data_IF_595907688272
#
_entry.id   IF_595907688272
#
_cell.length_a   1.000
_cell.length_b   1.000
_cell.length_c   1.000
_cell.angle_alpha   90.00
_cell.angle_beta   90.00
_cell.angle_gamma   90.00
#
_symmetry.space_group_name_H-M   'P 1'
#
loop_
_entity.id
_entity.type
_entity.pdbx_description
1 polymer ?
#
# COMPACT_ATOMS: atom_id res chain seq x y z
N UNK A 1 1.81 15.20 24.80
CA UNK A 1 1.62 14.37 24.26
C UNK A 1 2.59 13.71 23.27
N UNK A 2 3.49 13.24 23.40
CA UNK A 2 4.60 12.71 21.97
C UNK A 2 3.88 11.98 21.42
N UNK A 3 3.81 12.00 20.16
CA UNK A 3 2.84 10.98 18.79
C UNK A 3 4.02 10.18 18.73
N UNK A 4 3.61 8.88 19.25
CA UNK A 4 4.84 7.58 19.31
C UNK A 4 5.25 7.16 17.49
N UNK A 5 5.92 7.90 16.83
CA UNK A 5 6.63 7.84 15.56
C UNK A 5 6.50 6.62 14.83
N UNK A 6 6.87 5.65 15.59
CA UNK A 6 7.19 3.89 15.66
C UNK A 6 6.23 3.38 14.21
N UNK A 7 4.87 3.76 14.16
CA UNK A 7 3.64 2.81 13.81
C UNK A 7 3.34 3.38 12.40
N UNK A 8 3.51 5.11 12.27
CA UNK A 8 3.68 5.45 10.99
C UNK A 8 3.40 4.66 9.55
N UNK A 9 2.56 4.23 8.94
CA UNK A 9 2.30 3.80 8.08
C UNK A 9 2.67 4.90 6.71
N UNK A 10 3.66 4.38 5.84
CA UNK A 10 3.84 4.98 4.34
C UNK A 10 2.32 5.79 3.87
N UNK A 11 2.30 6.63 2.89
CA UNK A 11 1.41 7.41 1.82
C UNK A 11 0.63 6.51 0.99
N UNK A 12 1.22 5.17 0.51
CA UNK A 12 0.87 3.97 0.34
C UNK A 12 -0.85 3.15 0.77
N UNK A 13 -0.38 3.43 2.15
CA UNK A 13 -1.18 3.27 2.84
C UNK A 13 -2.71 3.49 3.65
N UNK A 14 -3.72 3.23 3.18
CA UNK A 14 -4.83 3.74 3.80
C UNK A 14 -4.53 3.15 5.66
N UNK A 15 -5.28 3.72 6.24
CA UNK A 15 -5.53 3.77 7.53
C UNK A 15 -6.38 3.90 8.38
N UNK A 16 -7.45 3.36 8.76
CA UNK A 16 -8.40 4.40 9.74
C UNK A 16 -8.45 3.02 11.41
N UNK A 17 -8.75 3.92 12.52
CA UNK A 17 -8.98 3.23 13.46
C UNK A 17 -10.47 2.65 13.21
N UNK A 18 -10.58 1.17 14.18
CA UNK A 18 -11.54 0.52 13.85
C UNK A 18 -13.29 1.08 14.60
N UNK A 19 -12.57 2.18 15.12
CA UNK A 19 -13.93 2.51 16.25
C UNK A 19 -14.82 3.85 15.50
N UNK A 20 -14.07 3.81 14.23
CA UNK A 20 -15.26 4.75 12.63
C UNK A 20 -15.99 4.07 12.21
N UNK A 21 -17.09 3.74 12.83
CA UNK A 21 -18.38 3.08 12.20
C UNK A 21 -18.87 3.99 10.87
N UNK A 22 -19.20 3.22 10.46
CA UNK A 22 -19.90 4.09 9.10
C UNK A 22 -19.43 4.97 8.22
N UNK A 23 -17.74 4.78 7.85
CA UNK A 23 -16.42 5.35 7.33
C UNK A 23 -17.04 5.76 5.64
N UNK A 24 -17.48 4.89 5.27
CA UNK A 24 -18.20 5.57 3.84
C UNK A 24 -19.40 5.34 3.32
N UNK A 25 -20.66 5.62 4.80
CA UNK A 25 -21.86 5.72 4.71
C UNK A 25 -22.17 6.62 3.45
N UNK A 26 -22.68 6.64 2.90
CA UNK A 26 -23.68 6.70 1.71
C UNK A 26 -22.70 7.83 0.86
N UNK A 27 -21.44 8.06 1.05
CA UNK A 27 -20.15 8.43 0.09
C UNK A 27 -20.50 7.96 -1.45
N UNK A 28 -20.32 8.95 -2.06
CA UNK A 28 -20.34 8.35 -4.01
C UNK A 28 -18.93 7.82 -4.15
N UNK A 29 -18.40 7.42 -4.84
CA UNK A 29 -17.15 6.47 -5.81
C UNK A 29 -16.21 7.61 -5.62
N UNK A 30 -16.33 8.90 -6.24
CA UNK A 30 -15.25 9.79 -6.15
C UNK A 30 -15.28 10.21 -4.43
N UNK A 31 -16.11 10.44 -3.45
CA UNK A 31 -16.04 10.78 -2.52
C UNK A 31 -14.72 9.78 -1.62
N UNK A 32 -15.60 8.88 -2.15
CA UNK A 32 -14.29 7.77 -1.31
C UNK A 32 -12.75 7.79 -1.77
N UNK A 33 -12.88 8.04 -3.16
CA UNK A 33 -11.66 7.71 -3.87
C UNK A 33 -10.43 9.21 -3.22
N UNK A 34 -11.27 10.34 -3.23
CA UNK A 34 -10.90 11.65 -2.87
C UNK A 34 -10.29 11.46 -1.51
N UNK A 35 -11.63 10.95 -0.57
CA UNK A 35 -10.97 10.62 0.94
C UNK A 35 -9.96 9.70 0.74
N UNK A 36 -9.85 8.61 0.29
CA UNK A 36 -8.85 7.43 0.09
C UNK A 36 -7.29 7.76 0.10
N UNK A 37 -7.15 9.16 -0.87
CA UNK A 37 -6.09 10.04 -1.44
C UNK A 37 -5.25 10.56 -0.60
N UNK A 38 -6.76 11.62 -0.04
CA UNK A 38 -6.59 11.92 1.24
C UNK A 38 -5.50 11.84 2.34
N UNK A 39 -6.74 11.20 3.15
CA UNK A 39 -6.54 10.59 4.45
C UNK A 39 -4.61 10.16 4.83
N UNK A 40 -4.12 9.25 3.76
CA UNK A 40 -2.77 9.22 4.18
C UNK A 40 -1.58 10.28 4.12
N UNK A 41 -2.00 11.82 3.56
CA UNK A 41 -1.50 12.75 3.02
C UNK A 41 -1.52 13.48 4.48
N UNK A 42 -2.81 13.45 5.29
CA UNK A 42 -2.85 14.11 6.50
C UNK A 42 -2.49 13.19 7.29
N UNK A 43 -2.46 12.64 7.25
CA UNK A 43 -1.28 11.24 8.44
C UNK A 43 -0.30 11.24 8.28
N UNK A 44 0.54 11.78 7.39
CA UNK A 44 2.35 11.64 6.68
C UNK A 44 2.53 13.11 6.73
N UNK A 45 1.98 13.98 6.45
CA UNK A 45 2.17 15.36 6.78
C UNK A 45 1.70 16.06 7.71
N UNK A 46 2.50 16.62 8.52
CA UNK A 46 2.67 17.04 10.09
C UNK A 46 1.13 18.41 10.12
N UNK A 47 0.49 18.28 9.47
CA UNK A 47 -0.07 19.45 9.34
C UNK A 47 -1.46 19.68 10.70
N UNK A 48 -1.67 20.87 10.37
CA UNK A 48 -2.81 21.38 11.61
C UNK A 48 -3.99 21.69 11.10
N UNK A 49 -5.11 21.42 12.08
CA UNK A 49 -6.53 22.03 11.12
C UNK A 49 -6.58 23.27 10.80
N UNK A 50 -5.78 23.64 10.43
CA UNK A 50 -5.82 25.22 9.76
C UNK A 50 -4.87 25.26 8.27
N UNK A 51 -4.35 23.91 8.27
CA UNK A 51 -3.13 23.69 7.24
C UNK A 51 -4.31 22.46 6.00
N UNK A 52 -4.10 23.28 4.47
CA UNK A 52 -4.69 22.06 3.64
C UNK A 52 -3.75 20.55 3.60
N UNK A 53 -4.79 19.68 2.89
CA UNK A 53 -4.13 18.91 2.10
C UNK A 53 -4.33 19.02 0.86
N UNK A 54 -3.79 19.32 -0.28
CA UNK A 54 -3.93 19.33 -1.64
C UNK A 54 -3.66 18.61 -2.49
N UNK A 55 -5.13 18.41 -3.54
CA UNK A 55 -5.04 16.99 -4.53
C UNK A 55 -5.43 17.59 -5.49
N UNK A 56 -4.31 17.36 -6.82
CA UNK A 56 -4.95 18.04 -7.93
C UNK A 56 -5.68 16.86 -8.80
N UNK A 57 -6.51 17.48 -9.52
CA UNK A 57 -6.94 16.74 -10.90
C UNK A 57 -6.04 16.04 -11.76
N UNK A 58 -5.15 16.04 -12.03
CA UNK A 58 -3.90 15.41 -12.88
C UNK A 58 -3.84 14.20 -11.51
N UNK A 59 -3.42 14.32 -10.68
CA UNK A 59 -3.26 13.10 -9.82
C UNK A 59 -4.52 12.03 -9.55
N UNK A 60 -5.81 13.17 -9.05
CA UNK A 60 -6.71 12.21 -8.92
C UNK A 60 -6.93 11.29 -9.60
N UNK A 61 -6.67 11.61 -11.57
CA UNK A 61 -6.97 11.22 -12.83
C UNK A 61 -6.08 10.02 -12.63
N UNK A 62 -5.13 10.41 -12.93
CA UNK A 62 -3.97 9.13 -12.97
C UNK A 62 -4.33 7.98 -11.51
N UNK A 63 -4.35 8.37 -10.25
CA UNK A 63 -4.86 7.23 -9.09
C UNK A 63 -5.66 6.34 -9.40
N UNK A 64 -7.14 7.24 -9.97
CA UNK A 64 -8.25 6.77 -10.22
C UNK A 64 -8.25 5.86 -11.32
N UNK A 65 -7.72 6.43 -12.55
CA UNK A 65 -7.53 5.56 -13.80
C UNK A 65 -8.93 6.16 -14.71
N UNK A 66 -9.06 7.28 -14.56
CA UNK A 66 -10.09 8.53 -15.63
C UNK A 66 -9.57 9.41 -16.17
N UNK A 67 -10.09 9.98 -17.18
CA UNK A 67 -9.72 11.01 -17.98
C UNK A 67 -9.49 11.81 -17.33
N UNK A 68 -8.85 12.77 -17.60
CA UNK A 68 -8.57 14.29 -17.29
C UNK A 68 -10.16 15.20 -16.71
N UNK A 69 -10.72 15.62 -17.64
CA UNK A 69 -11.87 16.07 -18.15
C UNK A 69 -12.78 15.45 -16.97
N UNK A 70 -13.05 14.48 -16.95
CA UNK A 70 -13.79 13.76 -15.91
C UNK A 70 -13.06 13.99 -14.67
N UNK A 71 -11.79 13.94 -14.83
CA UNK A 71 -11.33 14.26 -12.99
C UNK A 71 -11.67 15.31 -12.52
N UNK A 72 -11.75 16.68 -13.10
CA UNK A 72 -12.14 17.67 -12.85
C UNK A 72 -13.51 18.05 -12.52
N UNK A 73 -14.58 17.63 -13.01
CA UNK A 73 -15.88 17.41 -11.89
C UNK A 73 -16.04 16.88 -11.18
N UNK A 74 -15.62 15.42 -11.58
CA UNK A 74 -15.87 14.36 -10.47
C UNK A 74 -15.10 15.06 -8.59
N UNK A 75 -13.70 15.58 -9.18
CA UNK A 75 -12.96 15.71 -7.75
C UNK A 75 -14.05 16.92 -7.01
N UNK A 76 -14.65 17.85 -8.14
CA UNK A 76 -14.76 19.27 -7.39
C UNK A 76 -16.23 18.89 -6.79
N UNK A 77 -17.38 17.76 -7.25
CA UNK A 77 -18.47 17.06 -6.95
C UNK A 77 -17.79 16.53 -5.94
N UNK A 78 -16.97 15.57 -5.59
CA UNK A 78 -16.64 15.37 -4.89
C UNK A 78 -15.83 16.05 -3.26
N UNK A 79 -15.46 17.19 -3.39
CA UNK A 79 -15.16 17.96 -3.00
C UNK A 79 -16.01 18.45 -1.95
N UNK A 80 -17.06 18.82 -2.63
CA UNK A 80 -18.44 19.81 -2.01
C UNK A 80 -19.06 18.66 -1.50
N UNK A 81 -19.38 17.39 -1.31
CA UNK A 81 -20.20 16.59 -0.76
C UNK A 81 -19.33 15.78 0.20
N UNK A 82 -18.01 15.93 0.22
CA UNK A 82 -17.31 15.67 1.42
C UNK A 82 -17.55 16.54 2.21
N UNK A 83 -17.67 17.71 2.35
CA UNK A 83 -17.49 18.58 3.42
C UNK A 83 -19.02 18.63 4.26
N UNK A 84 -19.90 17.57 3.70
CA UNK A 84 -21.06 17.38 4.12
C UNK A 84 -21.36 16.23 5.24
N UNK A 85 -20.11 15.44 4.74
CA UNK A 85 -19.80 14.13 5.27
C UNK A 85 -19.36 14.24 6.82
N UNK A 86 -20.01 13.20 7.10
CA UNK A 86 -19.70 12.63 8.78
C UNK A 86 -19.22 11.71 9.55
N UNK A 87 -18.81 11.23 10.77
CA UNK A 87 -19.09 9.66 10.73
C UNK A 87 -19.18 9.86 12.82
N UNK A 88 -19.80 8.83 13.32
CA UNK A 88 -20.05 8.28 14.48
C UNK A 88 -19.31 7.86 15.55
N UNK A 89 -18.90 7.87 16.36
CA UNK A 89 -18.52 6.95 17.28
C UNK A 89 -19.04 6.84 18.84
N UNK A 90 -18.82 5.87 19.43
CA UNK A 90 -19.78 5.99 21.02
C UNK A 90 -18.36 6.04 21.74
N UNK A 91 -18.48 7.12 22.43
CA UNK A 91 -17.45 7.17 23.96
C UNK A 91 -17.46 6.07 25.04
N UNK A 92 -16.59 6.13 25.61
CA UNK A 92 -16.19 5.01 27.05
C UNK A 92 -17.87 4.97 28.06
N UNK A 93 -17.89 6.09 28.40
CA UNK A 93 -19.06 6.75 28.88
C UNK A 93 -20.43 6.59 28.09
N UNK A 94 -20.85 5.77 27.40
CA UNK A 94 -21.80 5.44 26.37
C UNK A 94 -22.20 6.95 25.17
N UNK A 95 -21.47 7.85 25.60
CA UNK A 95 -22.12 8.88 24.64
C UNK A 95 -21.61 8.56 23.10
N UNK A 96 -23.01 8.92 22.05
CA UNK A 96 -22.71 8.97 21.03
C UNK A 96 -21.93 10.73 19.91
N UNK A 97 -20.93 10.25 19.42
CA UNK A 97 -20.33 11.51 18.84
C UNK A 97 -20.60 11.67 17.60
N UNK A 98 -20.47 12.74 17.31
CA UNK A 98 -20.79 13.21 15.65
C UNK A 98 -19.60 14.24 15.37
N UNK A 99 -19.06 13.56 14.12
CA UNK A 99 -17.69 14.32 13.60
C UNK A 99 -18.01 14.67 11.89
N UNK A 100 -17.39 15.90 11.55
CA UNK A 100 -17.47 16.07 10.16
C UNK A 100 -15.96 15.50 9.56
N UNK A 101 -15.84 15.20 8.36
CA UNK A 101 -14.70 14.70 7.91
C UNK A 101 -13.03 15.95 7.93
N UNK A 102 -14.13 16.95 7.22
CA UNK A 102 -13.14 18.23 7.35
C UNK A 102 -14.19 19.41 7.54
N UNK A 103 -13.59 20.10 7.53
CA UNK A 103 -13.94 21.78 8.74
C UNK A 103 -14.08 22.91 7.32
N UNK A 104 -12.98 22.80 6.61
CA UNK A 104 -12.96 23.24 5.30
C UNK A 104 -12.69 22.83 3.90
N UNK A 105 -13.44 23.02 2.56
CA UNK A 105 -12.33 22.70 1.45
C UNK A 105 -12.59 23.89 0.95
N UNK A 106 -11.63 24.00 -0.32
CA UNK A 106 -11.98 25.14 -1.37
C UNK A 106 -11.31 24.20 -2.66
N UNK A 107 -12.52 24.22 -3.61
CA UNK A 107 -11.69 24.37 -5.20
C UNK A 107 -10.98 25.14 -5.91
N UNK A 108 -10.24 24.68 -6.04
CA UNK A 108 -8.85 25.97 -6.80
C UNK A 108 -9.27 25.66 -8.37
N UNK A 109 -10.04 25.96 -8.91
CA UNK A 109 -10.25 26.48 -10.44
C UNK A 109 -8.96 26.73 -10.89
N UNK A 110 -8.65 27.44 -10.77
CA UNK A 110 -7.48 27.90 -11.37
C UNK A 110 -6.50 26.91 -11.67
N UNK A 111 -6.11 26.41 -10.23
CA UNK A 111 -4.77 25.52 -10.52
C UNK A 111 -5.35 24.02 -10.70
N UNK A 112 -6.47 23.80 -11.01
CA UNK A 112 -7.04 22.66 -11.22
C UNK A 112 -6.88 21.67 -10.05
N UNK A 113 -7.35 22.05 -8.82
CA UNK A 113 -7.32 21.13 -7.60
C UNK A 113 -8.09 21.06 -6.24
N UNK A 114 -8.26 20.44 -5.36
CA UNK A 114 -8.92 20.48 -4.17
C UNK A 114 -8.11 20.92 -3.10
N UNK A 115 -8.37 21.54 -2.31
CA UNK A 115 -8.23 21.78 -0.69
C UNK A 115 -8.77 21.41 0.29
N UNK A 116 -8.66 20.28 0.70
CA UNK A 116 -9.16 19.31 2.16
C UNK A 116 -8.54 19.98 3.67
N UNK A 117 -9.34 20.42 4.62
CA UNK A 117 -8.87 21.18 5.82
C UNK A 117 -9.65 19.66 6.95
N UNK A 118 -8.87 19.19 7.39
CA UNK A 118 -9.32 18.47 8.26
C UNK A 118 -9.11 18.72 9.33
N UNK A 119 -10.29 17.94 10.62
CA UNK A 119 -10.72 18.51 11.91
C UNK A 119 -9.59 17.59 12.90
N UNK A 120 -9.24 18.38 13.67
CA UNK A 120 -7.89 18.05 14.89
C UNK A 120 -8.02 16.47 15.51
N UNK A 121 -9.85 15.85 15.34
CA UNK A 121 -9.99 15.01 15.82
C UNK A 121 -10.11 13.96 14.70
N UNK A 122 -10.09 14.60 13.67
CA UNK A 122 -9.86 13.57 12.64
C UNK A 122 -8.30 13.29 12.25
N UNK A 123 -7.15 14.06 12.61
CA UNK A 123 -5.91 14.25 12.25
C UNK A 123 -5.56 12.91 13.56
N UNK A 124 -6.29 13.16 15.06
CA UNK A 124 -5.44 12.54 16.12
C UNK A 124 -6.03 11.37 15.47
N UNK A 125 -7.32 10.47 15.24
CA UNK A 125 -7.73 9.65 14.60
C UNK A 125 -6.90 8.75 13.47
N UNK A 126 -6.32 9.70 12.66
CA UNK A 126 -5.28 9.13 11.68
C UNK A 126 -4.21 8.96 11.60
N UNK A 127 -3.46 9.47 13.12
CA UNK A 127 -2.18 9.68 13.53
C UNK A 127 -1.75 8.71 14.61
N UNK A 128 -3.07 8.04 15.84
CA UNK A 128 -2.53 7.48 16.98
C UNK A 128 -3.84 6.02 16.50
N UNK A 129 -2.41 4.63 16.55
CA UNK A 129 -2.57 3.61 16.05
C UNK A 129 -1.47 2.96 17.30
N UNK A 130 -2.59 2.10 18.51
CA UNK A 130 -1.93 1.35 19.58
C UNK A 130 -2.74 0.08 19.78
N UNK A 131 -2.23 -0.36 21.04
CA UNK A 131 -3.17 -1.61 20.99
C UNK A 131 -4.88 -0.78 21.71
N UNK A 132 -4.37 0.12 22.26
CA UNK A 132 -5.68 0.69 22.80
C UNK A 132 -7.02 1.38 21.34
N UNK A 133 -6.41 1.35 20.66
CA UNK A 133 -7.02 2.24 18.68
C UNK A 133 -6.76 1.42 17.85
N UNK A 134 -7.13 0.09 18.00
CA UNK A 134 -7.21 -0.78 16.90
C UNK A 134 -7.77 -0.18 15.22
N UNK A 135 -7.19 -0.64 14.56
CA UNK A 135 -6.68 0.05 13.54
C UNK A 135 -7.21 -1.07 12.12
N UNK A 136 -7.85 -0.82 10.78
CA UNK A 136 -7.99 -1.65 9.58
C UNK A 136 -7.23 -0.81 8.70
N UNK A 137 -6.05 -1.67 7.69
CA UNK A 137 -5.01 -1.13 7.20
C UNK A 137 -4.95 -1.99 5.57
N UNK A 138 -5.16 -0.83 4.46
CA UNK A 138 -4.68 -1.73 3.00
C UNK A 138 -4.19 -0.95 2.32
N UNK A 139 -3.24 -1.32 1.01
CA UNK A 139 -2.98 -0.12 -0.17
C UNK A 139 -4.33 0.34 -0.77
N UNK A 140 -3.94 1.82 -0.78
CA UNK A 140 -4.23 2.77 -1.74
C UNK A 140 -4.57 2.57 -3.37
N UNK A 141 -3.66 2.01 -3.45
CA UNK A 141 -4.07 1.12 -4.81
C UNK A 141 -4.87 0.49 -5.50
N UNK A 142 -5.20 -0.27 -3.82
CA UNK A 142 -5.59 -1.58 -4.16
C UNK A 142 -7.45 -1.27 -4.61
N UNK A 143 -7.63 -0.27 -3.57
CA UNK A 143 -9.39 0.21 -3.32
C UNK A 143 -9.15 1.29 -4.44
N UNK A 144 -8.39 1.87 -4.70
CA UNK A 144 -8.41 2.96 -6.15
C UNK A 144 -9.23 2.86 -7.56
N UNK A 145 -8.68 1.16 -7.43
CA UNK A 145 -9.40 0.45 -8.68
C UNK A 145 -10.44 -0.29 -8.77
N UNK A 146 -10.85 -0.16 -7.71
CA UNK A 146 -12.73 -0.76 -7.28
C UNK A 146 -13.73 0.14 -7.58
N UNK A 147 -14.51 0.22 -8.70
CA UNK A 147 -15.41 0.58 -9.60
C UNK A 147 -16.44 0.37 -9.11
N UNK A 148 -17.15 -0.15 -8.06
CA UNK A 148 -18.76 -0.58 -8.03
C UNK A 148 -18.69 0.23 -6.77
N UNK A 149 -19.80 1.03 -6.39
CA UNK A 149 -20.56 1.73 -5.26
C UNK A 149 -19.92 0.90 -3.53
N UNK A 150 -20.16 -0.07 -3.52
CA UNK A 150 -20.38 -0.67 -2.41
C UNK A 150 -19.09 -1.42 -2.15
N UNK A 151 -18.51 -1.80 -3.36
CA UNK A 151 -17.49 -2.81 -3.08
C UNK A 151 -15.93 -1.96 -2.08
N UNK A 152 -15.96 -0.78 -2.00
CA UNK A 152 -15.21 -0.59 -0.63
C UNK A 152 -15.46 -0.59 0.89
N UNK A 153 -16.83 -0.52 0.66
CA UNK A 153 -17.54 -0.89 2.08
C UNK A 153 -16.97 -1.91 2.64
N UNK A 154 -17.71 -3.08 1.60
CA UNK A 154 -17.50 -4.39 1.72
C UNK A 154 -16.19 -4.64 1.92
N UNK A 155 -14.95 -4.10 1.27
CA UNK A 155 -13.27 -4.89 1.64
C UNK A 155 -13.20 -4.22 2.96
N UNK A 156 -13.30 -2.74 3.56
CA UNK A 156 -13.23 -1.99 4.26
C UNK A 156 -14.31 -2.92 5.40
N UNK A 157 -14.92 -3.50 5.50
CA UNK A 157 -15.53 -4.11 6.63
C UNK A 157 -14.67 -5.58 6.40
N UNK A 158 -14.55 -6.46 5.20
CA UNK A 158 -13.99 -7.63 5.48
C UNK A 158 -12.30 -7.53 5.95
N UNK A 159 -11.33 -5.99 5.72
CA UNK A 159 -10.21 -6.06 6.24
C UNK A 159 -10.20 -6.04 7.88
N UNK A 160 -11.21 -5.16 8.31
CA UNK A 160 -11.81 -4.96 9.55
C UNK A 160 -11.53 -6.95 10.54
N UNK A 161 -12.53 -7.21 9.77
CA UNK A 161 -13.02 -8.78 10.28
C UNK A 161 -12.00 -10.26 9.68
N UNK A 162 -11.12 -9.13 9.08
CA UNK A 162 -9.87 -10.74 8.18
C UNK A 162 -9.10 -11.57 8.89
N UNK A 163 -8.31 -10.96 10.40
CA UNK A 163 -8.19 -12.11 10.86
C UNK A 163 -9.04 -13.10 12.10
N UNK A 164 -10.61 -12.57 12.11
CA UNK A 164 -11.39 -13.87 12.51
C UNK A 164 -11.38 -14.93 11.47
N UNK A 165 -11.42 -14.64 10.13
CA UNK A 165 -11.95 -15.35 8.65
C UNK A 165 -13.13 -14.83 8.08
N UNK A 166 -14.00 -13.97 8.80
CA UNK A 166 -15.20 -13.58 8.67
C UNK A 166 -15.52 -12.82 9.58
N UNK A 167 -17.31 -11.96 8.94
CA UNK A 167 -18.15 -11.12 10.16
C UNK A 167 -19.63 -11.93 9.85
N UNK A 168 -20.76 -11.58 10.70
CA UNK A 168 -22.00 -11.69 10.27
C UNK A 168 -22.81 -10.07 10.75
N UNK A 169 -23.61 -9.60 9.89
CA UNK A 169 -24.40 -8.37 9.95
C UNK A 169 -25.44 -8.79 9.55
N UNK A 170 -26.92 -8.29 10.12
CA UNK A 170 -28.18 -8.27 9.64
C UNK A 170 -28.44 -7.54 8.64
N UNK A 171 -29.27 -8.03 8.63
CA UNK A 171 -30.30 -6.73 7.60
C UNK A 171 -30.21 -5.38 7.95
N UNK A 172 -30.44 -5.07 8.99
CA UNK A 172 -30.72 -3.43 9.16
C UNK A 172 -29.47 -2.57 9.55
N UNK A 173 -28.54 -3.95 10.10
CA UNK A 173 -27.10 -3.06 10.00
C UNK A 173 -25.91 -2.89 9.02
N UNK A 174 -26.94 -3.57 7.98
CA UNK A 174 -26.14 -3.74 6.62
C UNK A 174 -26.31 -2.20 5.56
N UNK A 175 -27.69 -2.40 6.18
CA UNK A 175 -28.46 -0.98 5.81
C UNK A 175 -27.70 0.23 6.36
N UNK A 176 -27.86 0.71 7.38
CA UNK A 176 -27.18 1.35 8.31
C UNK A 176 -25.59 1.84 7.69
N UNK A 177 -24.45 0.62 7.99
CA UNK A 177 -23.29 0.74 7.79
C UNK A 177 -23.20 1.45 6.12
N UNK A 178 -24.16 0.90 5.00
CA UNK A 178 -23.84 1.24 3.70
C UNK A 178 -24.63 2.41 3.12
N UNK A 179 -25.08 2.70 4.33
CA UNK A 179 -26.20 3.93 3.61
C UNK A 179 -27.29 3.34 2.72
N UNK A 180 -28.19 2.15 2.58
CA UNK A 180 -28.52 1.59 1.48
C UNK A 180 -29.94 2.39 1.09
N UNK A 181 -30.31 2.90 0.10
CA UNK A 181 -31.69 3.23 -0.35
C UNK A 181 -32.73 2.06 0.00
N UNK A 182 -34.03 2.68 0.46
CA UNK A 182 -35.06 1.78 0.63
C UNK A 182 -35.67 0.14 -0.78
N UNK A 183 -35.01 1.03 -1.92
CA UNK A 183 -34.96 0.30 -3.22
C UNK A 183 -34.41 -1.40 -2.99
N UNK A 184 -33.34 -1.22 -2.06
CA UNK A 184 -32.80 -2.45 -2.14
C UNK A 184 -33.33 -3.40 -0.64
N UNK A 185 -34.27 -2.97 -0.35
CA UNK A 185 -35.27 -3.85 1.27
C UNK A 185 -36.16 -5.05 -0.13
N UNK A 186 -36.20 -5.28 -0.77
CA UNK A 186 -36.18 -6.59 -2.01
C UNK A 186 -34.72 -7.08 -2.12
N UNK A 187 -34.92 -8.14 -0.83
CA UNK A 187 -33.32 -8.67 -0.95
C UNK A 187 -32.85 -9.53 -2.44
N UNK A 188 -33.74 -9.62 -3.14
CA UNK A 188 -33.42 -10.23 -4.63
C UNK A 188 -32.72 -9.00 -5.13
N UNK A 189 -32.75 -7.62 -5.28
CA UNK A 189 -32.58 -6.66 -5.76
C UNK A 189 -31.05 -6.31 -5.03
N UNK A 190 -30.88 -6.03 -3.53
CA UNK A 190 -30.02 -6.61 -2.79
C UNK A 190 -28.79 -6.93 -2.89
N UNK A 191 -29.03 -8.67 -3.43
CA UNK A 191 -28.33 -9.48 -3.77
C UNK A 191 -27.52 -9.33 -4.76
N UNK A 192 -28.12 -9.01 -5.85
CA UNK A 192 -27.87 -8.93 -7.39
C UNK A 192 -27.19 -7.26 -7.80
N UNK A 193 -27.56 -6.74 -7.60
CA UNK A 193 -27.56 -4.77 -7.86
C UNK A 193 -26.05 -4.42 -6.60
N UNK A 194 -25.94 -5.10 -5.44
CA UNK A 194 -24.97 -4.75 -4.33
C UNK A 194 -24.19 -5.56 -4.10
N UNK A 195 -24.56 -7.11 -3.36
CA UNK A 195 -23.39 -7.98 -2.44
C UNK A 195 -22.78 -8.72 -3.92
N UNK A 196 -23.46 -9.25 -4.54
CA UNK A 196 -22.89 -9.77 -5.58
C UNK A 196 -21.95 -9.11 -6.53
N UNK A 197 -22.36 -8.29 -7.35
CA UNK A 197 -21.50 -7.04 -8.11
C UNK A 197 -20.14 -6.97 -7.20
N UNK A 198 -20.73 -6.20 -5.77
CA UNK A 198 -19.40 -6.14 -5.17
C UNK A 198 -18.17 -7.27 -4.95
N UNK A 199 -19.10 -8.00 -4.58
CA UNK A 199 -18.04 -9.54 -4.12
C UNK A 199 -17.11 -9.67 -5.19
N UNK A 200 -17.96 -10.43 -6.31
CA UNK A 200 -17.38 -10.82 -7.19
C UNK A 200 -16.18 -9.30 -8.04
N UNK A 201 -16.29 -8.37 -7.76
CA UNK A 201 -15.37 -6.89 -8.29
C UNK A 201 -14.09 -7.28 -7.24
N UNK A 202 -14.33 -7.71 -5.68
CA UNK A 202 -12.80 -7.84 -4.53
C UNK A 202 -12.54 -8.87 -5.02
N UNK A 203 -13.27 -10.13 -5.59
CA UNK A 203 -12.41 -11.70 -5.37
C UNK A 203 -11.97 -11.17 -6.57
N UNK A 204 -12.16 -10.56 -7.33
CA UNK A 204 -11.25 -10.23 -9.10
C UNK A 204 -9.95 -9.53 -9.02
N UNK A 205 -10.40 -8.25 -7.90
CA UNK A 205 -9.29 -7.11 -8.11
C UNK A 205 -8.32 -7.19 -6.97
N UNK A 206 -8.70 -7.81 -5.85
CA UNK A 206 -8.18 -7.47 -4.58
C UNK A 206 -7.17 -8.97 -3.98
N UNK A 207 -6.72 -8.50 -2.61
CA UNK A 207 -5.67 -9.65 -2.06
C UNK A 207 -6.68 -11.08 -1.00
N UNK A 208 -8.05 -10.64 -1.30
CA UNK A 208 -8.81 -11.81 -0.55
C UNK A 208 -9.81 -11.93 -1.75
N UNK A 209 -10.80 -13.28 -1.31
CA UNK A 209 -11.47 -13.67 -1.65
C UNK A 209 -13.03 -13.61 -0.42
N UNK A 210 -14.37 -13.22 -1.49
CA UNK A 210 -15.37 -12.59 -0.43
C UNK A 210 -16.46 -13.82 -0.93
N UNK A 211 -16.77 -14.64 0.39
CA UNK A 211 -18.24 -15.45 0.12
C UNK A 211 -19.13 -14.86 1.35
N UNK A 212 -20.32 -15.47 1.29
CA UNK A 212 -21.72 -14.90 2.35
C UNK A 212 -22.23 -16.20 2.08
N UNK A 213 -23.45 -16.65 3.21
CA UNK A 213 -24.13 -17.33 3.50
C UNK A 213 -25.35 -16.24 4.05
N UNK A 214 -26.30 -16.78 3.93
CA UNK A 214 -27.89 -16.28 4.03
C UNK A 214 -27.94 -16.68 5.88
N UNK A 215 -28.08 -15.52 6.66
CA UNK A 215 -28.51 -16.31 8.09
C UNK A 215 -30.06 -16.07 8.15
N UNK A 216 -30.80 -17.37 8.11
CA UNK A 216 -32.06 -17.35 8.62
C UNK A 216 -32.95 -17.74 9.57
N UNK A 217 -34.18 -16.90 9.73
CA UNK A 217 -35.12 -17.02 10.61
C UNK A 217 -36.54 -17.74 10.16
N UNK A 218 -36.48 -19.20 10.33
CA UNK A 218 -37.43 -19.80 9.55
C UNK A 218 -37.57 -19.93 8.03
N UNK A 219 -37.83 -19.24 7.41
CA UNK A 219 -38.21 -18.79 5.77
C UNK A 219 -37.74 -17.41 5.29
N UNK A 220 -36.92 -16.43 6.49
CA UNK A 220 -36.82 -15.11 6.01
C UNK A 220 -35.29 -15.19 6.23
N UNK A 221 -35.08 -14.85 5.59
CA UNK A 221 -33.63 -13.88 5.56
C UNK A 221 -33.25 -12.61 6.54
N UNK A 222 -32.76 -12.92 7.47
CA UNK A 222 -32.66 -11.83 8.73
C UNK A 222 -30.99 -10.94 9.01
N UNK A 223 -30.00 -11.88 7.85
CA UNK A 223 -28.65 -11.22 7.83
C UNK A 223 -27.84 -12.06 6.88
N UNK A 224 -26.27 -11.59 7.17
CA UNK A 224 -25.73 -12.64 6.26
C UNK A 224 -24.03 -12.85 7.00
N UNK A 225 -23.70 -13.83 6.80
CA UNK A 225 -22.73 -14.27 7.43
C UNK A 225 -21.53 -14.00 6.00
N UNK A 226 -20.62 -12.88 6.38
CA UNK A 226 -19.36 -13.25 5.10
C UNK A 226 -18.14 -13.99 5.80
N UNK A 227 -17.62 -14.78 4.71
CA UNK A 227 -16.46 -15.44 4.78
C UNK A 227 -15.05 -14.81 3.83
N UNK A 228 -14.06 -14.65 4.86
CA UNK A 228 -12.87 -13.72 4.47
C UNK A 228 -12.32 -14.43 4.21
N UNK A 229 -11.09 -14.86 2.76
CA UNK A 229 -10.04 -16.01 2.54
C UNK A 229 -8.79 -14.94 1.86
N UNK A 230 -7.63 -15.43 2.59
CA UNK A 230 -6.77 -14.29 1.89
C UNK A 230 -6.21 -15.57 0.85
N UNK A 231 -6.19 -14.93 -0.38
CA UNK A 231 -5.29 -15.23 -1.26
C UNK A 231 -4.08 -15.68 -1.48
N UNK A 232 -3.80 -16.71 -1.92
CA UNK A 232 -2.33 -16.87 -1.69
C UNK A 232 -1.24 -16.52 -2.55
N UNK A 233 -0.44 -15.20 -1.60
CA UNK A 233 0.54 -14.56 -2.32
C UNK A 233 1.27 -15.29 -3.78
N UNK A 234 1.42 -14.77 -4.48
CA UNK A 234 2.26 -14.79 -5.69
C UNK A 234 3.26 -15.62 -4.85
N UNK A 235 4.07 -16.44 -4.86
CA UNK A 235 5.37 -16.48 -4.59
C UNK A 235 6.23 -16.11 -5.61
N UNK A 236 7.11 -14.88 -4.84
CA UNK A 236 7.77 -13.37 -5.77
C UNK A 236 9.11 -14.94 -6.81
N UNK A 237 9.00 -15.18 -7.64
CA UNK A 237 9.30 -16.10 -8.33
C UNK A 237 10.76 -14.97 -8.44
N UNK A 238 12.04 -15.35 -7.41
CA UNK A 238 13.12 -14.71 -7.76
C UNK A 238 13.40 -14.17 -9.41
N UNK A 239 13.98 -13.27 -10.11
CA UNK A 239 13.73 -12.95 -10.92
C UNK A 239 14.93 -13.98 -12.02
N UNK A 240 14.18 -14.18 -13.09
CA UNK A 240 15.00 -15.58 -13.62
C UNK A 240 16.28 -15.08 -14.34
N UNK A 241 17.78 -15.54 -13.55
CA UNK A 241 18.43 -15.26 -13.68
C UNK A 241 19.13 -15.38 -14.78
N UNK A 242 18.99 -14.15 -15.93
CA UNK A 242 19.57 -14.21 -17.18
C UNK A 242 20.48 -14.98 -17.45
N UNK A 243 20.73 -16.38 -17.52
CA UNK A 243 21.68 -17.51 -18.33
C UNK A 243 22.90 -16.55 -19.15
N UNK A 244 22.88 -15.26 -19.55
CA UNK A 244 23.72 -14.87 -20.23
C UNK A 244 24.48 -13.32 -19.36
N UNK A 245 24.03 -13.26 -18.15
CA UNK A 245 24.82 -12.26 -17.61
C UNK A 245 25.51 -12.40 -16.63
N UNK A 246 26.57 -12.09 -17.11
CA UNK A 246 28.30 -12.75 -16.32
C UNK A 246 28.27 -11.60 -15.27
N UNK A 247 27.31 -11.74 -14.14
CA UNK A 247 27.75 -11.10 -12.77
C UNK A 247 28.94 -12.03 -11.69
N UNK A 248 30.06 -13.09 -12.43
CA UNK A 248 30.50 -13.36 -11.62
C UNK A 248 31.90 -12.68 -11.01
N UNK A 249 30.83 -12.31 -10.03
CA UNK A 249 32.05 -11.95 -8.55
C UNK A 249 32.33 -13.02 -7.63
N UNK A 250 33.54 -13.23 -7.68
CA UNK A 250 33.56 -14.48 -6.98
C UNK A 250 34.26 -14.48 -5.45
N UNK A 251 33.80 -14.91 -4.16
CA UNK A 251 33.88 -15.01 -3.10
C UNK A 251 35.06 -15.66 -3.36
N UNK A 252 35.99 -15.25 -2.71
CA UNK A 252 37.74 -16.08 -2.37
C UNK A 252 38.07 -15.98 -0.99
N UNK A 253 38.90 -16.85 -0.40
CA UNK A 253 39.16 -16.69 0.70
C UNK A 253 40.48 -15.97 0.96
N UNK A 254 40.95 -15.45 1.99
CA UNK A 254 41.93 -14.81 2.10
C UNK A 254 43.48 -15.51 1.98
N UNK A 255 43.36 -16.65 1.63
CA UNK A 255 44.90 -17.61 1.12
C UNK A 255 44.48 -17.53 -0.12
N UNK A 256 43.58 -17.51 -0.65
CA UNK A 256 43.17 -17.64 -2.09
C UNK A 256 43.35 -16.37 -2.68
N UNK A 257 42.95 -15.60 -2.10
CA UNK A 257 43.47 -13.71 -3.08
C UNK A 257 44.99 -13.35 -2.86
N UNK A 258 45.44 -14.28 -1.61
CA UNK A 258 47.13 -13.99 -1.32
C UNK A 258 47.66 -15.09 -2.61
N UNK A 259 47.57 -16.25 -2.41
CA UNK A 259 47.97 -17.06 -3.92
C UNK A 259 48.20 -15.97 -5.36
N UNK A 260 46.39 -16.43 -5.74
CA UNK A 260 46.64 -15.46 -7.01
C UNK A 260 47.12 -14.10 -7.01
N UNK A 261 46.89 -12.93 -6.05
CA UNK A 261 47.37 -11.85 -6.17
C UNK A 261 48.96 -11.94 -5.85
N UNK A 262 49.61 -12.66 -5.54
CA UNK A 262 51.06 -12.85 -5.93
C UNK A 262 51.77 -13.44 -7.24
N UNK A 263 50.86 -14.46 -7.72
CA UNK A 263 50.82 -15.09 -9.06
C UNK A 263 50.72 -13.89 -10.30
N UNK A 264 49.79 -13.48 -10.19
CA UNK A 264 48.87 -12.10 -10.85
C UNK A 264 50.18 -10.87 -11.15
N UNK A 265 51.02 -10.27 -9.65
CA UNK A 265 51.58 -9.57 -10.19
C UNK A 265 52.90 -9.83 -10.59
N UNK A 266 53.38 -10.88 -10.79
CA UNK A 266 54.34 -11.35 -11.78
C UNK A 266 53.90 -11.78 -13.31
N UNK A 267 52.56 -11.01 -13.91
CA UNK A 267 51.97 -11.09 -15.35
C UNK A 267 52.45 -9.79 -15.77
N UNK A 268 53.06 -10.28 -17.05
CA UNK A 268 53.43 -9.07 -17.61
C UNK A 268 52.33 -8.02 -18.20
N UNK A 269 51.16 -9.00 -18.37
CA UNK A 269 49.94 -8.06 -18.74
C UNK A 269 49.14 -7.34 -17.60
N UNK A 270 49.75 -7.63 -16.68
CA UNK A 270 49.20 -6.56 -15.39
C UNK A 270 50.22 -5.25 -14.60
N UNK A 271 51.14 -5.51 -15.17
CA UNK A 271 52.53 -4.05 -15.00
C UNK A 271 51.57 -2.81 -15.03
N UNK A 272 50.64 -2.81 -16.12
CA UNK A 272 49.96 -1.35 -16.30
C UNK A 272 49.52 -1.30 -15.25
N UNK A 273 48.98 -1.77 -13.63
CA UNK A 273 48.75 -1.56 -12.32
C UNK A 273 49.55 -1.04 -11.82
N UNK A 274 50.81 -1.07 -12.07
CA UNK A 274 52.09 -0.64 -11.48
C UNK A 274 52.44 0.70 -11.53
N UNK A 275 52.26 1.80 -10.62
CA UNK A 275 52.80 3.06 -10.59
C UNK A 275 54.18 3.18 -10.45
N UNK A 276 54.70 3.49 -10.95
CA UNK A 276 55.59 4.10 -10.91
C UNK A 276 56.89 2.78 -11.33
N UNK A 277 58.03 3.06 -10.42
CA UNK A 277 59.18 1.70 -10.77
C UNK A 277 58.98 0.89 -9.36
N UNK A 278 57.35 0.93 -8.90
CA UNK A 278 57.46 -0.44 -8.08
C UNK A 278 57.87 -1.57 -8.18
N UNK A 279 58.17 -2.33 -6.56
CA UNK A 279 58.56 -3.88 -7.08
C UNK A 279 57.30 -4.42 -7.17
N UNK A 280 57.58 -5.93 -7.41
CA UNK A 280 56.51 -6.82 -7.46
C UNK A 280 55.63 -7.13 -6.49
N UNK A 281 55.82 -6.94 -5.68
CA UNK A 281 55.05 -6.90 -3.98
C UNK A 281 54.36 -6.00 -3.69
N UNK A 282 54.35 -4.72 -4.29
CA UNK A 282 53.69 -3.23 -4.14
C UNK A 282 52.50 -3.90 -4.79
N UNK A 283 53.25 -4.17 -6.02
CA UNK A 283 52.22 -4.73 -7.38
C UNK A 283 51.17 -5.57 -6.67
N UNK A 284 51.77 -6.94 -6.11
CA UNK A 284 50.94 -8.04 -5.29
C UNK A 284 49.95 -7.67 -4.46
N UNK A 285 50.44 -6.27 -3.40
CA UNK A 285 48.93 -6.22 -2.71
C UNK A 285 48.03 -5.32 -3.28
N UNK A 286 48.46 -4.45 -4.41
CA UNK A 286 47.17 -3.78 -4.39
C UNK A 286 46.11 -4.83 -5.38
N UNK A 287 46.96 -5.78 -6.45
CA UNK A 287 46.08 -6.92 -7.12
C UNK A 287 45.09 -7.29 -6.28
N UNK A 288 45.49 -7.87 -4.89
CA UNK A 288 44.62 -8.41 -3.80
C UNK A 288 43.81 -7.64 -3.50
N UNK A 289 43.87 -6.47 -3.49
CA UNK A 289 42.68 -5.59 -3.25
C UNK A 289 41.82 -5.11 -4.52
N UNK A 290 42.43 -5.17 -5.90
CA UNK A 290 41.47 -5.72 -6.69
C UNK A 290 40.74 -6.80 -6.75
N UNK A 291 40.94 -7.95 -6.26
CA UNK A 291 40.18 -9.35 -6.35
C UNK A 291 38.68 -8.91 -5.04
N UNK A 292 39.01 -8.11 -4.17
CA UNK A 292 38.19 -8.12 -3.13
C UNK A 292 37.15 -6.99 -3.51
N UNK A 293 37.26 -6.14 -4.78
CA UNK A 293 36.25 -5.11 -5.02
C UNK A 293 35.63 -6.07 -6.58
N UNK A 294 34.19 -6.05 -6.54
CA UNK A 294 33.24 -6.95 -7.43
C UNK A 294 33.38 -5.94 -9.08
N UNK A 295 33.91 -4.66 -9.16
CA UNK A 295 33.58 -4.47 -10.61
C UNK A 295 35.41 -4.52 -11.27
N UNK A 296 36.41 -4.29 -10.08
CA UNK A 296 37.61 -4.81 -10.69
C UNK A 296 37.83 -5.94 -10.69
N UNK A 297 37.27 -7.09 -10.17
CA UNK A 297 37.92 -9.25 -9.88
C UNK A 297 37.41 -8.85 -11.32
N UNK A 298 36.35 -8.55 -12.19
CA UNK A 298 35.99 -8.57 -13.70
C UNK A 298 37.05 -8.48 -14.70
N UNK A 299 37.70 -7.49 -14.12
CA UNK A 299 39.00 -7.57 -15.00
C UNK A 299 40.43 -8.70 -15.00
N UNK A 300 39.90 -9.15 -13.60
CA UNK A 300 40.96 -9.92 -13.70
C UNK A 300 40.54 -11.65 -13.66
N UNK A 301 39.45 -11.69 -13.79
CA UNK A 301 38.62 -13.10 -14.50
C UNK A 301 39.05 -13.69 -14.89
N UNK A 302 39.64 -13.34 -16.33
CA UNK A 302 40.44 -13.66 -17.41
C UNK A 302 41.94 -14.39 -17.15
N UNK A 303 42.57 -13.94 -16.20
CA UNK A 303 43.70 -14.16 -16.24
C UNK A 303 43.63 -15.36 -14.90
N UNK A 304 42.97 -14.98 -14.49
CA UNK A 304 42.50 -15.82 -13.15
C UNK A 304 42.01 -17.30 -13.71
N UNK A 305 41.21 -17.44 -14.52
CA UNK A 305 40.63 -18.49 -15.43
C UNK A 305 42.26 -19.10 -15.72
N UNK A 306 42.77 -18.70 -16.51
CA UNK A 306 44.17 -19.01 -17.13
C UNK A 306 45.13 -19.52 -15.87
N UNK A 307 44.96 -18.80 -14.65
CA UNK A 307 46.08 -19.81 -13.84
C UNK A 307 44.98 -20.55 -12.88
N UNK A 308 44.27 -21.04 -13.38
CA UNK A 308 43.23 -22.43 -13.08
C UNK A 308 42.32 -22.02 -11.63
N UNK A 309 42.33 -20.95 -11.57
CA UNK A 309 40.94 -20.58 -10.88
C UNK A 309 39.73 -21.28 -11.15
N UNK A 310 39.08 -22.11 -10.77
CA UNK A 310 37.79 -22.49 -10.77
C UNK A 310 36.82 -22.03 -9.87
N UNK A 311 36.10 -21.65 -9.64
CA UNK A 311 34.90 -20.94 -8.79
C UNK A 311 34.07 -22.21 -8.39
N UNK A 312 33.75 -21.91 -6.89
CA UNK A 312 33.16 -23.54 -6.71
C UNK A 312 31.64 -22.58 -6.91
N UNK A 313 30.44 -23.37 -7.95
CA UNK A 313 29.30 -22.78 -7.61
C UNK A 313 28.29 -22.21 -6.20
N UNK A 314 28.71 -21.48 -5.81
CA UNK A 314 27.45 -21.49 -5.04
C UNK A 314 25.42 -20.81 -5.45
#
# INVERSE_FOLDING_TARGET
MELDIKKHYPKDWMVLQNRVVECFRGMSLDEKRLFIMATPLARTTKISSNEPIFISSSEFAKECGIDLSTAYTALELATDRLFTRFFGYTTAEGNRVKIRWVNKVIYLAGQGGTELYFTDEVLLLLRTFDALNPYTKYKKEVVLRLKKDYSLDFYHLAKKHQTMGGFQISLNELFEQLGLPESYQDLSNLKKRVIKPSLDEITSNTDIDLSYDNIKRGRSVVGFKFTVREKPKPKLIAPARDPNTVDMFFEMSDSQINMFGNQLSKLPELGKYAVGNEGYEALASRIKDMLKDPEKQKLLVPHLKKLGFNPKSS
#
